data_IF_468664924988
#
_entry.id   IF_468664924988
#
_cell.length_a   1.000
_cell.length_b   1.000
_cell.length_c   1.000
_cell.angle_alpha   90.00
_cell.angle_beta   90.00
_cell.angle_gamma   90.00
#
_symmetry.space_group_name_H-M   'P 1'
#
loop_
_entity.id
_entity.type
_entity.pdbx_description
1 polymer ?
#
# COMPACT_ATOMS: atom_id res chain seq x y z
N UNK A 1 -17.55 -25.48 -28.08
CA UNK A 1 -17.36 -24.83 -28.16
C UNK A 1 -17.00 -24.10 -27.72
N UNK A 2 -17.10 -23.23 -27.38
CA UNK A 2 -16.64 -22.50 -26.84
C UNK A 2 -16.59 -22.04 -25.61
N UNK A 3 -16.80 -22.24 -24.94
CA UNK A 3 -16.95 -21.90 -24.02
C UNK A 3 -16.47 -21.99 -23.32
N UNK A 4 -15.11 -22.50 -23.03
CA UNK A 4 -13.99 -22.22 -22.64
C UNK A 4 -13.71 -21.11 -21.78
N UNK A 5 -14.06 -20.32 -22.27
CA UNK A 5 -13.39 -19.13 -21.54
C UNK A 5 -14.09 -18.61 -20.31
N UNK A 6 -15.04 -19.06 -20.27
CA UNK A 6 -15.70 -18.91 -18.94
C UNK A 6 -14.45 -18.76 -17.77
N UNK A 7 -13.62 -19.15 -17.93
CA UNK A 7 -13.04 -19.26 -16.61
C UNK A 7 -12.33 -18.44 -16.60
N UNK A 8 -12.24 -17.83 -17.05
CA UNK A 8 -11.36 -16.42 -17.19
C UNK A 8 -12.00 -15.75 -16.47
N UNK A 9 -13.02 -15.30 -16.39
CA UNK A 9 -13.75 -14.45 -16.10
C UNK A 9 -13.66 -14.72 -14.82
N UNK A 10 -13.63 -15.82 -14.24
CA UNK A 10 -13.48 -16.37 -13.16
C UNK A 10 -12.75 -16.02 -12.17
N UNK A 11 -11.37 -15.47 -12.65
CA UNK A 11 -10.16 -15.26 -12.04
C UNK A 11 -10.07 -13.49 -11.72
N UNK A 12 -10.94 -12.70 -12.31
CA UNK A 12 -10.51 -11.55 -11.85
C UNK A 12 -11.23 -11.24 -11.00
N UNK A 13 -10.44 -10.75 -9.73
CA UNK A 13 -11.10 -10.08 -8.47
C UNK A 13 -10.20 -9.03 -8.27
N UNK A 14 -11.57 -8.17 -7.81
CA UNK A 14 -11.52 -6.56 -7.62
C UNK A 14 -10.78 -6.32 -6.76
N UNK A 15 -9.84 -5.31 -7.32
CA UNK A 15 -8.75 -4.50 -6.26
C UNK A 15 -9.16 -4.14 -4.90
N UNK A 16 -8.84 -4.76 -3.84
CA UNK A 16 -8.90 -3.80 -2.71
C UNK A 16 -7.92 -2.50 -2.10
N UNK A 17 -8.84 -1.11 -1.86
CA UNK A 17 -7.53 -0.19 -1.72
C UNK A 17 -7.79 -0.15 -0.10
N UNK A 18 -6.50 0.35 0.62
CA UNK A 18 -6.26 1.03 1.65
C UNK A 18 -7.72 1.90 1.81
N UNK A 19 -7.96 1.77 3.08
CA UNK A 19 -9.35 2.54 4.01
C UNK A 19 -8.76 3.87 4.37
N UNK A 20 -9.34 4.96 3.73
CA UNK A 20 -8.48 6.47 3.51
C UNK A 20 -7.20 6.54 2.47
N UNK A 21 -6.83 5.81 1.67
CA UNK A 21 -6.12 5.90 0.68
C UNK A 21 -6.91 5.69 -0.55
N UNK A 22 -6.97 6.86 -1.38
CA UNK A 22 -8.45 6.25 -2.56
C UNK A 22 -7.28 5.11 -3.47
N UNK A 23 -5.89 5.69 -4.04
CA UNK A 23 -5.74 4.52 -4.61
C UNK A 23 -4.14 3.84 -4.45
N UNK A 24 -4.11 3.27 -2.98
CA UNK A 24 -3.36 2.66 -2.62
C UNK A 24 -3.90 1.28 -2.54
N UNK A 25 -3.33 -0.18 -3.03
CA UNK A 25 -4.03 -1.02 -3.36
C UNK A 25 -3.66 -1.67 -2.10
N UNK A 26 -4.39 -2.63 -1.31
CA UNK A 26 -4.03 -3.50 -0.32
C UNK A 26 -3.62 -4.75 -0.60
N UNK A 27 -2.25 -5.02 -0.18
CA UNK A 27 -1.82 -6.58 -0.50
C UNK A 27 -2.31 -7.77 -0.16
N UNK A 28 -2.66 -8.88 -0.92
CA UNK A 28 -3.18 -9.89 -0.26
C UNK A 28 -2.34 -10.86 0.84
N UNK A 29 -2.53 -11.06 1.87
CA UNK A 29 -2.11 -11.44 2.88
C UNK A 29 -2.19 -10.27 3.97
N UNK A 30 -2.30 -9.03 3.71
CA UNK A 30 -2.13 -7.92 4.71
C UNK A 30 -3.52 -7.84 5.41
N UNK A 31 -4.14 -7.13 6.89
CA UNK A 31 -5.45 -6.75 6.62
C UNK A 31 -5.00 -5.53 7.57
N UNK A 32 -5.98 -4.71 7.10
CA UNK A 32 -5.58 -3.54 7.75
C UNK A 32 -6.12 -3.20 9.36
N UNK A 33 -5.44 -2.90 10.07
CA UNK A 33 -5.70 -2.52 11.59
C UNK A 33 -6.55 -1.27 11.70
N UNK A 34 -7.55 -1.29 12.67
CA UNK A 34 -8.33 0.16 13.34
C UNK A 34 -7.54 0.92 14.52
N UNK A 35 -6.33 1.63 14.03
CA UNK A 35 -5.51 2.11 14.90
C UNK A 35 -6.13 3.56 14.65
N UNK A 36 -5.69 4.36 15.81
CA UNK A 36 -6.08 5.91 15.38
C UNK A 36 -5.41 6.52 13.73
N UNK A 37 -6.85 6.18 12.76
CA UNK A 37 -6.21 6.62 11.67
C UNK A 37 -6.20 8.28 11.58
N UNK A 38 -5.32 9.01 11.34
CA UNK A 38 -5.20 10.34 11.42
C UNK A 38 -5.51 10.41 9.57
N UNK A 39 -6.41 11.24 9.51
CA UNK A 39 -6.08 11.80 8.24
C UNK A 39 -6.96 13.10 8.05
N UNK A 40 -5.93 14.37 7.92
CA UNK A 40 -6.37 15.52 7.75
C UNK A 40 -5.75 16.34 6.41
N UNK A 41 -6.04 17.52 6.48
CA UNK A 41 -5.72 18.45 5.40
C UNK A 41 -6.44 18.97 4.50
N UNK A 42 -6.11 19.22 3.47
CA UNK A 42 -6.83 20.10 2.19
C UNK A 42 -5.74 19.65 1.02
N UNK A 43 -6.43 19.76 -0.12
CA UNK A 43 -6.03 20.15 -1.11
C UNK A 43 -4.45 19.91 -1.62
N UNK A 44 -3.91 20.92 -0.84
CA UNK A 44 -2.49 21.78 -1.01
C UNK A 44 -1.83 21.11 -0.04
N UNK A 45 -2.35 20.13 1.33
CA UNK A 45 -1.45 20.03 2.02
C UNK A 45 -2.13 18.88 2.41
N UNK A 46 -1.64 17.80 2.73
CA UNK A 46 -2.58 16.43 3.33
C UNK A 46 -1.90 15.20 3.96
N UNK A 47 -2.59 14.63 5.02
CA UNK A 47 -1.65 13.67 5.84
C UNK A 47 -2.77 12.56 5.87
N UNK A 48 -1.99 11.16 5.32
CA UNK A 48 -3.16 10.12 5.78
C UNK A 48 -2.13 9.35 6.15
N UNK A 49 -2.31 8.35 7.48
CA UNK A 49 -1.71 7.21 7.66
C UNK A 49 -2.77 6.18 8.10
N UNK A 50 -2.12 4.93 7.70
CA UNK A 50 -2.96 3.65 8.09
C UNK A 50 -1.88 2.29 8.09
N UNK A 51 -2.65 1.20 8.89
CA UNK A 51 -1.57 0.55 10.05
C UNK A 51 -2.09 -0.81 8.94
N UNK A 52 -1.18 -1.48 8.75
CA UNK A 52 -1.48 -3.30 8.02
C UNK A 52 -0.67 -4.02 8.81
N UNK A 53 -1.66 -5.38 9.15
CA UNK A 53 -0.50 -6.48 9.82
C UNK A 53 -0.52 -7.58 8.99
N UNK A 54 -0.07 -8.49 9.41
CA UNK A 54 -0.29 -10.06 8.74
C UNK A 54 0.85 -11.07 9.73
N UNK A 55 0.09 -12.22 9.89
CA UNK A 55 0.66 -13.47 10.50
C UNK A 55 1.25 -14.53 9.30
N UNK A 56 1.13 -13.78 7.87
CA UNK A 56 0.89 -14.63 6.68
C UNK A 56 2.64 -14.04 5.52
N UNK A 57 2.67 -12.74 5.65
CA UNK A 57 3.77 -12.36 4.80
C UNK A 57 4.74 -11.51 5.65
N UNK A 58 6.10 -11.70 5.08
CA UNK A 58 7.18 -10.56 5.61
C UNK A 58 7.35 -9.35 5.07
N UNK A 59 7.94 -8.15 5.22
CA UNK A 59 8.22 -6.92 5.35
C UNK A 59 8.80 -7.26 3.67
N UNK A 60 9.59 -8.22 3.18
CA UNK A 60 10.16 -8.35 1.88
C UNK A 60 9.05 -8.68 1.04
N UNK A 61 7.88 -9.00 1.05
CA UNK A 61 7.17 -9.60 -0.04
C UNK A 61 6.66 -7.91 0.61
N UNK A 62 6.35 -6.92 1.65
CA UNK A 62 5.62 -6.27 1.14
C UNK A 62 6.47 -5.32 0.27
N UNK A 63 7.62 -5.05 0.28
CA UNK A 63 8.83 -4.37 -0.67
C UNK A 63 8.17 -4.64 -2.04
N UNK A 64 8.02 -6.27 -1.97
CA UNK A 64 8.30 -6.57 -3.70
C UNK A 64 6.90 -6.05 -4.30
N UNK A 65 5.57 -6.40 -3.36
CA UNK A 65 4.45 -6.22 -3.87
C UNK A 65 4.54 -4.27 -4.23
N UNK A 66 4.75 -3.70 -3.23
CA UNK A 66 4.70 -2.43 -3.64
C UNK A 66 5.36 -1.66 -4.67
N UNK A 67 6.59 -2.22 -4.70
CA UNK A 67 7.56 -1.66 -5.84
C UNK A 67 7.32 -2.28 -6.90
N UNK A 68 6.62 -3.35 -7.40
CA UNK A 68 5.86 -3.36 -8.27
C UNK A 68 4.90 -2.82 -8.80
N UNK A 69 3.60 -2.61 -7.64
CA UNK A 69 2.66 -2.42 -8.03
C UNK A 69 2.55 -0.71 -8.18
N UNK A 70 3.08 -0.11 -7.04
CA UNK A 70 2.76 1.64 -7.04
C UNK A 70 3.23 2.28 -8.43
N UNK A 71 4.22 1.97 -9.01
CA UNK A 71 4.55 2.87 -10.22
C UNK A 71 3.49 2.66 -11.09
N UNK A 72 3.08 1.75 -10.88
CA UNK A 72 1.75 1.51 -12.28
C UNK A 72 0.60 3.04 -11.76
N UNK A 73 0.67 3.23 -10.39
CA UNK A 73 -0.08 4.20 -10.08
C UNK A 73 0.63 5.37 -10.22
N UNK A 74 1.56 5.78 -10.50
CA UNK A 74 2.24 7.22 -10.51
C UNK A 74 3.36 7.22 -9.59
N UNK A 75 3.79 6.28 -8.80
CA UNK A 75 4.59 6.23 -7.74
C UNK A 75 5.66 5.99 -8.45
N UNK A 76 6.58 6.68 -7.68
CA UNK A 76 8.11 6.26 -8.03
C UNK A 76 9.43 5.85 -6.81
N UNK A 77 9.75 4.73 -7.04
CA UNK A 77 10.50 4.15 -5.87
C UNK A 77 11.82 5.20 -5.77
N UNK A 78 11.86 5.41 -4.56
CA UNK A 78 13.13 6.07 -4.10
C UNK A 78 13.93 5.21 -3.70
N UNK A 79 13.82 4.05 -3.06
CA UNK A 79 14.88 3.19 -2.75
C UNK A 79 14.18 2.58 -1.07
N UNK A 80 14.57 1.91 -0.74
CA UNK A 80 14.81 2.19 0.71
C UNK A 80 15.65 2.20 1.75
N UNK A 81 15.40 2.60 2.88
CA UNK A 81 16.07 3.46 4.02
C UNK A 81 16.00 2.94 5.54
N UNK A 82 17.09 1.96 5.55
CA UNK A 82 16.55 0.66 6.70
C UNK A 82 15.58 0.30 6.95
N UNK A 83 13.96 0.29 7.18
CA UNK A 83 12.92 -0.20 7.35
C UNK A 83 11.84 0.53 6.41
N UNK A 84 12.44 1.54 5.79
CA UNK A 84 11.54 2.12 5.50
C UNK A 84 11.41 2.41 3.52
N UNK A 85 10.52 2.07 3.09
CA UNK A 85 10.80 2.13 1.45
C UNK A 85 10.31 3.69 1.34
N UNK A 86 9.90 4.37 0.32
CA UNK A 86 9.92 6.00 -0.05
C UNK A 86 9.45 5.73 -1.05
N UNK A 87 8.23 6.67 -1.94
CA UNK A 87 7.51 6.59 -2.82
C UNK A 87 7.72 7.96 -3.45
N UNK A 88 7.88 8.29 -4.65
CA UNK A 88 7.14 10.03 -4.42
C UNK A 88 6.26 9.98 -5.89
N UNK A 89 5.18 11.11 -5.95
CA UNK A 89 4.66 11.12 -6.76
C UNK A 89 3.91 12.73 -6.59
N UNK A 90 4.36 13.06 -7.70
CA UNK A 90 4.25 14.73 -7.73
C UNK A 90 4.26 15.62 -6.42
N UNK A 91 3.57 15.92 -5.69
CA UNK A 91 4.23 17.05 -4.40
C UNK A 91 3.76 15.89 -3.12
N UNK A 92 3.43 14.73 -3.56
CA UNK A 92 3.09 14.03 -2.08
C UNK A 92 4.85 12.72 -2.00
N UNK A 93 4.65 12.38 -1.10
CA UNK A 93 5.35 11.36 -0.61
C UNK A 93 5.32 10.14 -0.18
N UNK A 94 5.03 8.65 -0.16
CA UNK A 94 4.72 8.04 0.75
C UNK A 94 5.73 7.12 0.83
N UNK A 95 5.35 6.98 2.38
CA UNK A 95 6.17 5.64 2.88
C UNK A 95 5.58 4.09 3.81
N UNK A 96 6.69 3.40 3.74
CA UNK A 96 5.74 2.02 4.18
C UNK A 96 6.89 2.30 5.25
N UNK A 97 6.34 1.86 6.21
CA UNK A 97 7.53 1.60 7.80
C UNK A 97 6.88 0.49 8.08
N UNK A 98 8.28 -0.53 8.19
CA UNK A 98 7.97 -1.89 9.27
C UNK A 98 8.31 -1.42 10.87
N UNK A 99 6.80 -1.57 11.65
CA UNK A 99 7.13 -1.11 12.88
C UNK A 99 7.35 -2.41 13.51
N UNK A 100 6.82 -3.45 13.22
CA UNK A 100 7.40 -4.92 13.66
C UNK A 100 7.32 -6.21 12.95
N UNK A 101 8.58 -6.36 13.14
CA UNK A 101 9.08 -7.63 12.18
C UNK A 101 7.71 -8.91 11.88
N UNK A 102 7.61 -9.38 13.88
CA UNK A 102 6.51 -11.17 14.13
C UNK A 102 5.41 -10.60 14.78
N UNK A 103 4.48 -10.42 14.71
CA UNK A 103 3.53 -10.74 13.82
C UNK A 103 3.89 -8.94 12.97
N UNK A 104 4.16 -9.65 11.46
CA UNK A 104 4.01 -7.68 10.48
C UNK A 104 3.50 -6.71 11.05
N UNK A 105 4.16 -5.60 10.96
CA UNK A 105 3.17 -4.33 11.01
C UNK A 105 3.82 -3.41 10.35
N UNK A 106 3.07 -3.02 9.42
CA UNK A 106 3.46 -1.73 8.73
C UNK A 106 2.60 -0.27 8.88
N UNK A 107 3.26 0.79 8.92
CA UNK A 107 2.65 1.77 8.49
C UNK A 107 2.79 2.09 7.05
N UNK A 108 1.99 2.63 7.04
CA UNK A 108 2.04 3.48 5.48
C UNK A 108 1.43 4.77 5.39
N UNK A 109 2.05 5.96 4.95
CA UNK A 109 2.01 6.93 5.10
C UNK A 109 1.62 8.18 3.89
N UNK A 110 0.87 8.71 3.56
CA UNK A 110 0.94 9.46 2.27
C UNK A 110 1.16 11.16 3.22
N UNK A 111 1.83 11.76 2.15
CA UNK A 111 2.02 13.28 3.04
C UNK A 111 2.70 14.38 2.13
N UNK A 112 2.88 15.32 2.22
CA UNK A 112 3.20 16.36 1.21
C UNK A 112 4.72 16.62 1.02
N UNK A 113 5.06 16.50 0.32
CA UNK A 113 6.82 16.34 0.21
C UNK A 113 7.31 17.53 1.12
N UNK A 114 6.71 19.13 1.02
CA UNK A 114 7.35 20.28 1.14
C UNK A 114 7.84 20.05 2.65
#
# INVERSE_FOLDING_TARGET
>A
LGVLFSGIAATARATTFIEGFEDVPLMDGMTQIQKDTISFGNEESRFVEAYLTSTRVGFKAVEKFYVNTLPQLGWTYQGRRDNTLIFYREAEMLEIVQEIARPLEVRITVKSKM
#
